data_IF_741483208814
#
_entry.id   IF_741483208814
#
_cell.length_a   1.000
_cell.length_b   1.000
_cell.length_c   1.000
_cell.angle_alpha   90.00
_cell.angle_beta   90.00
_cell.angle_gamma   90.00
#
_symmetry.space_group_name_H-M   'P 1'
#
loop_
_entity.id
_entity.type
_entity.pdbx_description
1 polymer ?
#
# COMPACT_ATOMS: atom_id res chain seq x y z
N UNK A 1 31.19 10.35 2.71
CA UNK A 1 30.35 9.58 1.51
C UNK A 1 28.93 10.34 1.94
N UNK A 2 28.57 11.11 1.11
CA UNK A 2 27.63 12.98 1.28
C UNK A 2 26.72 13.09 -0.09
N UNK A 3 26.44 12.00 -1.05
CA UNK A 3 25.85 12.55 -2.16
C UNK A 3 24.46 11.39 -2.52
N UNK A 4 23.90 11.31 -1.62
CA UNK A 4 22.49 11.02 -1.47
C UNK A 4 21.34 11.76 -0.94
N UNK A 5 21.69 12.32 -0.06
CA UNK A 5 20.72 13.23 0.18
C UNK A 5 19.78 13.81 -0.62
N UNK A 6 19.26 13.13 -1.49
CA UNK A 6 17.95 14.22 -2.70
C UNK A 6 16.79 14.76 -1.88
N UNK A 7 17.27 16.05 -1.76
CA UNK A 7 16.77 17.31 -1.36
C UNK A 7 15.39 16.64 -1.40
N UNK A 8 14.54 16.62 -0.21
CA UNK A 8 12.66 17.03 0.05
C UNK A 8 12.77 18.72 -0.41
N UNK A 9 12.45 19.11 -1.09
CA UNK A 9 12.34 20.42 -1.29
C UNK A 9 11.95 21.57 -0.74
N UNK A 10 12.72 22.54 0.39
CA UNK A 10 12.49 23.26 1.50
C UNK A 10 11.10 23.77 1.66
N UNK A 11 10.29 24.29 2.43
CA UNK A 11 9.70 24.38 2.59
C UNK A 11 9.36 26.11 2.05
N UNK A 12 8.41 26.46 1.65
CA UNK A 12 8.92 27.75 0.91
C UNK A 12 8.59 29.10 1.70
N UNK A 13 9.15 30.14 1.62
CA UNK A 13 8.92 31.22 2.09
C UNK A 13 7.42 31.57 1.88
N UNK A 14 6.82 32.25 2.69
CA UNK A 14 6.11 32.59 2.63
C UNK A 14 5.23 33.70 1.10
N UNK A 15 4.56 33.56 0.33
CA UNK A 15 4.25 33.80 -1.05
C UNK A 15 3.16 33.40 -1.19
N UNK A 16 1.68 33.89 -1.40
CA UNK A 16 0.29 33.19 -1.04
C UNK A 16 -0.12 32.19 -2.51
N UNK A 17 0.67 31.98 -3.67
CA UNK A 17 0.66 31.64 -4.95
C UNK A 17 1.39 30.60 -4.76
N UNK A 18 2.38 30.23 -4.81
CA UNK A 18 3.27 29.40 -4.57
C UNK A 18 3.45 28.02 -3.98
N UNK A 19 2.45 27.78 -2.91
CA UNK A 19 2.09 27.20 -2.00
C UNK A 19 1.14 25.40 -2.34
N UNK A 20 0.63 25.42 -3.25
CA UNK A 20 0.23 24.74 -4.04
C UNK A 20 1.11 23.08 -5.27
N UNK A 21 2.00 23.65 -5.68
CA UNK A 21 2.61 22.94 -6.94
C UNK A 21 4.52 22.78 -6.74
N UNK A 22 5.00 23.66 -6.28
CA UNK A 22 6.34 23.73 -6.31
C UNK A 22 7.40 22.69 -5.47
N UNK A 23 6.43 21.69 -4.56
CA UNK A 23 7.67 21.19 -3.71
C UNK A 23 6.96 19.87 -2.96
N UNK A 24 5.61 19.95 -2.83
CA UNK A 24 4.80 18.54 -2.45
C UNK A 24 4.33 17.16 -3.10
N UNK A 25 4.93 18.04 -4.70
CA UNK A 25 4.15 16.74 -5.88
C UNK A 25 5.69 15.66 -5.61
N UNK A 26 6.89 15.74 -5.52
CA UNK A 26 8.03 15.11 -5.78
C UNK A 26 7.93 13.81 -4.42
N UNK A 27 7.99 14.12 -3.48
CA UNK A 27 8.00 12.76 -2.36
C UNK A 27 6.77 12.66 -2.37
N UNK A 28 5.52 12.96 -2.87
CA UNK A 28 4.06 11.88 -2.95
C UNK A 28 4.09 10.61 -3.96
N UNK A 29 5.29 11.14 -5.59
CA UNK A 29 5.36 10.76 -6.94
C UNK A 29 6.18 9.26 -6.06
N UNK A 30 7.18 10.06 -5.30
CA UNK A 30 8.12 8.95 -4.78
C UNK A 30 7.75 7.78 -4.16
N UNK A 31 6.42 8.55 -2.93
CA UNK A 31 5.30 7.37 -1.83
C UNK A 31 5.16 6.63 -3.42
N UNK A 32 4.28 6.98 -4.11
CA UNK A 32 3.51 6.68 -5.35
C UNK A 32 4.24 4.91 -5.79
N UNK A 33 5.23 5.75 -6.76
CA UNK A 33 5.90 4.70 -7.34
C UNK A 33 6.82 4.05 -6.20
N UNK A 34 7.44 3.94 -5.09
CA UNK A 34 7.53 2.98 -4.06
C UNK A 34 7.07 1.76 -3.99
N UNK A 35 5.27 2.61 -3.29
CA UNK A 35 4.51 1.98 -2.77
C UNK A 35 4.12 1.03 -3.99
N UNK A 36 3.67 1.41 -5.26
CA UNK A 36 3.63 0.24 -6.75
C UNK A 36 4.42 -0.48 -6.69
N UNK A 37 5.93 0.00 -6.67
CA UNK A 37 7.13 -0.91 -6.87
C UNK A 37 7.20 -2.03 -5.76
N UNK A 38 6.29 -2.05 -4.61
CA UNK A 38 6.36 -3.18 -3.19
C UNK A 38 5.80 -3.62 -3.56
N UNK A 39 4.35 -3.22 -3.92
CA UNK A 39 3.10 -4.18 -4.16
C UNK A 39 3.26 -5.11 -5.40
N UNK A 40 3.88 -4.30 -6.32
CA UNK A 40 4.21 -5.17 -7.80
C UNK A 40 5.16 -6.49 -7.42
N UNK A 41 6.23 -6.12 -6.25
CA UNK A 41 6.87 -7.42 -6.18
C UNK A 41 6.75 -8.35 -5.07
N UNK A 42 5.43 -7.88 -4.48
CA UNK A 42 5.15 -8.92 -3.70
C UNK A 42 4.24 -10.01 -4.75
N UNK A 43 3.67 -9.07 -5.78
CA UNK A 43 2.77 -10.34 -6.50
C UNK A 43 4.00 -10.87 -7.44
N UNK A 44 4.97 -10.43 -7.66
CA UNK A 44 5.87 -10.81 -8.39
C UNK A 44 5.75 -12.41 -7.74
N UNK A 45 6.47 -12.18 -6.56
CA UNK A 45 6.50 -13.38 -6.15
C UNK A 45 5.39 -14.21 -5.19
N UNK A 46 4.57 -14.34 -5.21
CA UNK A 46 3.31 -14.39 -5.06
C UNK A 46 2.50 -15.29 -6.98
N UNK A 47 3.00 -14.72 -7.87
CA UNK A 47 3.18 -15.45 -9.09
C UNK A 47 4.13 -16.34 -9.33
N UNK A 48 5.52 -16.47 -9.06
CA UNK A 48 6.98 -17.34 -9.02
C UNK A 48 6.07 -18.36 -7.95
N UNK A 49 5.58 -18.10 -6.76
CA UNK A 49 5.26 -19.61 -5.73
C UNK A 49 4.18 -19.87 -6.24
N UNK A 50 3.42 -19.31 -7.09
CA UNK A 50 1.70 -20.34 -7.23
C UNK A 50 2.34 -20.95 -8.86
N UNK A 51 3.05 -20.70 -9.68
CA UNK A 51 3.68 -21.37 -10.94
C UNK A 51 3.78 -22.40 -10.39
N UNK A 52 4.78 -23.04 -9.32
CA UNK A 52 4.84 -24.32 -8.91
C UNK A 52 3.65 -25.46 -8.39
N UNK A 53 2.74 -25.05 -8.88
CA UNK A 53 0.98 -25.63 -8.45
C UNK A 53 0.64 -25.54 -9.52
N UNK A 54 -0.58 -26.91 -9.93
CA UNK A 54 -1.52 -27.03 -10.73
C UNK A 54 -2.04 -26.34 -10.83
N UNK A 55 -2.42 -25.81 -12.34
CA UNK A 55 -3.15 -24.47 -13.07
C UNK A 55 -4.39 -23.96 -11.92
N UNK A 56 -5.20 -25.43 -11.71
CA UNK A 56 -6.50 -25.54 -10.45
C UNK A 56 -6.17 -24.56 -9.40
N UNK A 57 -5.17 -25.74 -8.80
CA UNK A 57 -4.74 -24.73 -7.30
C UNK A 57 -4.39 -23.66 -6.78
N UNK A 58 -4.14 -22.91 -8.19
CA UNK A 58 -3.32 -21.50 -8.32
C UNK A 58 -4.35 -20.20 -7.44
N UNK A 59 -3.45 -20.22 -5.95
CA UNK A 59 -4.27 -18.65 -5.11
C UNK A 59 -4.02 -17.47 -5.44
N UNK A 60 -4.38 -17.32 -6.95
CA UNK A 60 -4.02 -15.64 -7.67
C UNK A 60 -5.57 -15.36 -8.08
N UNK A 61 -5.29 -13.87 -8.97
CA UNK A 61 -6.60 -12.95 -8.83
C UNK A 61 -7.06 -13.72 -10.64
N UNK A 62 -6.01 -14.02 -11.32
CA UNK A 62 -6.29 -14.79 -12.02
C UNK A 62 -5.44 -15.96 -12.86
N UNK A 63 -5.53 -17.32 -13.63
CA UNK A 63 -4.51 -18.53 -13.77
C UNK A 63 -3.50 -18.23 -14.76
N UNK A 64 -3.55 -17.07 -15.48
CA UNK A 64 -3.06 -16.41 -16.61
C UNK A 64 -1.94 -15.43 -15.61
N UNK A 65 -0.53 -15.33 -15.45
CA UNK A 65 0.68 -14.81 -14.69
C UNK A 65 0.53 -13.20 -15.14
N UNK A 66 0.09 -13.03 -16.61
CA UNK A 66 0.43 -11.56 -17.35
C UNK A 66 -0.90 -11.32 -16.61
N UNK A 67 -2.23 -11.50 -16.80
CA UNK A 67 -3.09 -11.08 -16.92
C UNK A 67 -3.28 -10.28 -15.23
N UNK A 68 -3.01 -11.56 -14.39
CA UNK A 68 -2.67 -11.50 -13.06
C UNK A 68 -1.70 -10.34 -12.50
N UNK A 69 -0.44 -10.41 -13.19
CA UNK A 69 0.15 -8.66 -12.88
C UNK A 69 -0.81 -7.72 -13.62
N UNK A 70 -1.49 -7.10 -14.26
CA UNK A 70 -2.52 -6.53 -14.68
C UNK A 70 -3.72 -5.80 -13.65
N UNK A 71 -4.17 -7.33 -13.41
CA UNK A 71 -5.36 -6.90 -12.07
C UNK A 71 -4.55 -6.45 -10.61
N UNK A 72 -3.63 -6.85 -10.65
CA UNK A 72 -2.63 -6.39 -9.20
C UNK A 72 -2.27 -5.33 -9.54
N UNK A 73 -2.87 -4.00 -10.76
CA UNK A 73 -2.73 -2.61 -10.54
C UNK A 73 -3.88 -2.52 -9.89
N UNK A 74 -5.13 -2.70 -10.42
CA UNK A 74 -6.30 -2.33 -9.85
C UNK A 74 -6.75 -2.78 -8.19
N UNK A 75 -5.80 -3.98 -8.06
CA UNK A 75 -5.78 -4.13 -6.69
C UNK A 75 -5.02 -2.95 -5.55
N UNK A 76 -3.86 -3.26 -5.94
CA UNK A 76 -2.88 -2.73 -5.04
C UNK A 76 -3.34 -1.15 -5.22
N UNK A 77 -3.43 -0.14 -6.07
CA UNK A 77 -3.28 0.94 -6.24
C UNK A 77 -4.26 1.68 -5.40
N UNK A 78 -5.79 1.37 -5.12
CA UNK A 78 -6.31 2.32 -3.54
C UNK A 78 -5.29 2.12 -2.36
N UNK A 79 -4.65 0.80 -2.32
CA UNK A 79 -3.91 0.49 -0.81
C UNK A 79 -3.13 1.77 -0.85
N UNK A 80 -1.89 1.78 -1.78
CA UNK A 80 -1.13 2.72 -2.02
C UNK A 80 -1.42 4.07 -2.36
N UNK A 81 -2.96 4.43 -2.43
CA UNK A 81 -3.27 6.18 -2.77
C UNK A 81 -3.89 6.42 -1.31
N UNK A 82 -5.00 5.36 -1.13
CA UNK A 82 -5.14 5.96 0.05
C UNK A 82 -4.43 6.20 1.77
N UNK A 83 -3.35 4.91 1.91
CA UNK A 83 -2.50 5.18 2.76
C UNK A 83 -1.08 6.64 2.45
N UNK A 84 -1.33 6.96 1.18
CA UNK A 84 -0.20 7.89 0.91
C UNK A 84 -1.13 9.11 1.23
N UNK A 85 -2.14 9.13 0.69
CA UNK A 85 -2.79 10.50 1.56
C UNK A 85 -3.27 10.23 2.67
N UNK A 86 -3.55 9.58 3.78
CA UNK A 86 -3.27 9.47 5.03
C UNK A 86 -1.92 9.81 5.69
N UNK A 87 -0.59 9.36 5.61
CA UNK A 87 0.34 9.69 5.95
C UNK A 87 0.79 10.91 5.52
N UNK A 88 0.66 11.83 4.93
CA UNK A 88 0.39 13.52 4.34
C UNK A 88 -0.37 14.02 5.29
N UNK A 89 -1.71 13.53 5.95
CA UNK A 89 -2.48 14.13 6.33
C UNK A 89 -2.59 14.02 7.94
N UNK A 90 -1.90 13.09 8.06
CA UNK A 90 -1.98 12.52 9.54
C UNK A 90 -0.72 12.49 9.90
N UNK A 91 -0.26 12.29 11.49
CA UNK A 91 1.31 11.91 11.73
C UNK A 91 1.50 9.98 11.95
N UNK A 92 0.77 9.75 11.25
CA UNK A 92 0.90 8.15 11.14
C UNK A 92 2.76 8.11 10.61
N UNK A 93 3.21 6.90 11.96
CA UNK A 93 4.54 6.42 11.52
C UNK A 93 4.45 5.24 10.39
N UNK A 94 5.54 4.59 10.24
CA UNK A 94 6.18 2.95 9.70
C UNK A 94 5.49 2.12 10.11
N UNK A 95 5.77 2.11 11.23
CA UNK A 95 5.17 0.90 11.66
C UNK A 95 3.70 0.75 12.49
N UNK A 96 2.83 1.86 12.67
CA UNK A 96 1.81 2.00 13.01
C UNK A 96 1.22 1.66 11.07
N UNK A 97 1.58 2.40 9.95
CA UNK A 97 0.87 1.39 8.94
C UNK A 97 1.31 0.01 8.31
N UNK A 98 2.37 -0.37 9.14
CA UNK A 98 3.13 -2.10 8.94
C UNK A 98 2.07 -2.74 10.01
N UNK A 99 1.76 -2.27 11.16
CA UNK A 99 0.76 -3.46 12.01
C UNK A 99 -0.41 -3.32 11.79
N UNK A 100 -0.69 -2.06 11.23
CA UNK A 100 -2.68 -1.74 10.73
C UNK A 100 -2.32 -2.65 9.69
N UNK A 101 -1.79 -2.16 8.62
CA UNK A 101 -1.84 -3.15 7.16
C UNK A 101 -1.44 -4.41 7.24
N UNK A 102 -0.78 -4.93 7.73
CA UNK A 102 -0.03 -6.49 7.73
C UNK A 102 -1.46 -7.00 8.94
N UNK A 103 -1.88 -6.84 9.96
CA UNK A 103 -3.30 -7.25 10.64
C UNK A 103 -4.53 -6.94 9.61
N UNK A 104 -4.49 -6.48 9.10
CA UNK A 104 -5.89 -6.01 7.98
C UNK A 104 -5.29 -7.06 6.83
N UNK A 105 -4.23 -7.36 6.53
CA UNK A 105 -3.63 -8.86 5.95
C UNK A 105 -3.98 -9.68 6.19
N UNK A 106 -4.13 -10.18 7.60
CA UNK A 106 -4.19 -11.32 8.31
C UNK A 106 -5.61 -11.64 8.15
N UNK A 107 -6.47 -10.80 8.58
CA UNK A 107 -8.36 -10.71 8.58
C UNK A 107 -8.50 -11.07 7.14
N UNK A 108 -8.27 -10.52 6.08
CA UNK A 108 -8.95 -10.45 4.69
C UNK A 108 -7.85 -11.78 3.52
N UNK A 109 -6.72 -12.03 4.22
CA UNK A 109 -6.16 -13.17 2.59
C UNK A 109 -7.09 -14.40 3.14
N UNK A 110 -7.18 -14.42 1.66
CA UNK A 110 -7.73 -15.39 1.48
C UNK A 110 -9.60 -15.69 1.81
N UNK A 111 -9.91 -14.13 2.10
CA UNK A 111 -11.22 -14.22 2.24
C UNK A 111 -11.55 -14.36 4.15
N UNK A 112 -10.22 -14.81 4.91
CA UNK A 112 -9.89 -14.63 6.12
C UNK A 112 -9.18 -16.12 6.78
N UNK A 113 -9.73 -17.11 5.71
CA UNK A 113 -8.69 -17.99 6.11
C UNK A 113 -7.75 -18.45 6.58
N UNK A 114 -6.65 -17.20 6.60
CA UNK A 114 -5.67 -17.29 7.02
C UNK A 114 -5.90 -16.66 8.41
N UNK A 115 -6.65 -15.96 8.77
CA UNK A 115 -7.65 -15.83 10.52
C UNK A 115 -7.48 -17.20 10.56
N UNK A 116 -8.82 -17.47 10.04
CA UNK A 116 -9.44 -18.92 10.96
C UNK A 116 -8.72 -19.82 10.63
N UNK A 117 -7.72 -20.15 9.84
CA UNK A 117 -6.33 -20.84 10.41
C UNK A 117 -5.74 -21.22 11.58
N UNK A 118 -5.60 -20.58 12.21
CA UNK A 118 -5.20 -20.22 14.13
C UNK A 118 -3.51 -21.02 13.29
N UNK A 119 -3.03 -20.33 12.72
CA UNK A 119 -1.56 -20.93 12.47
C UNK A 119 -0.81 -19.42 12.56
N UNK A 120 -0.20 -19.29 13.20
CA UNK A 120 0.80 -17.82 13.91
C UNK A 120 1.99 -18.12 12.89
N UNK A 121 2.32 -18.95 12.16
CA UNK A 121 3.47 -18.55 11.25
C UNK A 121 2.60 -18.12 10.09
N UNK A 122 1.57 -18.35 9.51
CA UNK A 122 0.61 -17.69 8.12
C UNK A 122 0.44 -16.51 8.64
N UNK A 123 0.49 -16.15 9.91
CA UNK A 123 -0.07 -15.00 10.48
C UNK A 123 1.17 -13.84 10.71
N UNK A 124 2.45 -14.85 10.61
CA UNK A 124 3.34 -13.92 10.78
C UNK A 124 3.97 -13.89 9.53
N UNK A 125 3.79 -14.62 8.60
CA UNK A 125 4.08 -14.73 7.23
C UNK A 125 3.37 -13.26 6.56
N UNK A 126 2.08 -13.12 6.70
CA UNK A 126 1.07 -12.36 5.88
C UNK A 126 1.38 -10.79 6.64
N UNK A 127 1.57 -10.67 8.13
CA UNK A 127 2.10 -9.52 8.63
C UNK A 127 3.34 -9.08 7.88
N UNK A 128 4.15 -9.94 7.68
CA UNK A 128 5.44 -9.25 7.09
C UNK A 128 5.08 -8.78 5.62
N UNK A 129 4.46 -9.84 4.77
CA UNK A 129 4.15 -9.37 3.65
C UNK A 129 3.22 -8.10 3.16
N UNK A 130 1.96 -8.05 4.02
CA UNK A 130 1.32 -7.28 4.04
C UNK A 130 1.65 -5.45 4.42
N UNK A 131 2.36 -6.08 6.09
CA UNK A 131 2.84 -4.85 6.59
C UNK A 131 4.16 -4.34 5.56
N UNK A 132 5.00 -4.88 5.14
CA UNK A 132 6.16 -4.22 4.50
C UNK A 132 5.78 -3.46 3.75
N UNK A 133 5.14 -4.18 2.52
CA UNK A 133 4.91 -3.29 1.22
C UNK A 133 4.06 -1.68 1.29
N UNK A 134 3.20 -1.78 2.67
CA UNK A 134 2.72 -0.50 2.89
C UNK A 134 3.57 0.62 3.72
N UNK A 135 4.74 -0.53 4.34
CA UNK A 135 5.34 0.59 5.32
C UNK A 135 6.71 1.16 4.35
N UNK A 136 7.26 0.39 3.42
CA UNK A 136 8.55 0.87 2.70
C UNK A 136 8.36 2.04 2.23
N UNK A 137 7.22 2.87 1.74
CA UNK A 137 7.25 3.92 0.64
C UNK A 137 7.21 4.73 2.05
N UNK A 138 6.35 4.65 3.26
CA UNK A 138 6.19 5.27 4.42
C UNK A 138 7.87 6.01 4.40
N UNK A 139 8.64 4.81 4.90
CA UNK A 139 10.32 4.98 5.28
C UNK A 139 10.79 5.97 4.02
N UNK A 140 10.84 5.70 2.94
CA UNK A 140 11.56 6.17 1.45
C UNK A 140 10.96 7.43 1.61
N UNK A 141 9.79 8.01 2.14
CA UNK A 141 9.08 9.35 2.63
C UNK A 141 9.37 10.04 3.59
N UNK A 142 9.99 9.48 4.35
CA UNK A 142 9.39 9.95 6.12
C UNK A 142 10.50 11.04 6.34
N UNK A 143 11.57 11.74 5.88
CA UNK A 143 11.71 13.25 5.89
C UNK A 143 11.01 14.09 5.33
N UNK A 144 10.21 13.42 4.34
CA UNK A 144 9.56 14.33 3.53
C UNK A 144 8.20 14.85 4.00
N UNK A 145 7.81 13.85 4.83
CA UNK A 145 6.72 13.70 5.51
C UNK A 145 6.73 14.34 7.11
N UNK A 146 7.60 14.21 7.62
CA UNK A 146 8.27 14.77 8.65
C UNK A 146 8.28 16.62 8.75
N UNK A 147 9.21 16.97 7.22
CA UNK A 147 8.96 18.45 7.08
C UNK A 147 7.88 18.61 6.39
N UNK A 148 6.32 17.69 6.45
CA UNK A 148 4.90 18.39 7.11
C UNK A 148 4.38 18.68 7.99
N UNK A 149 3.70 19.83 7.69
CA UNK A 149 2.99 20.12 8.89
C UNK A 149 1.77 19.13 9.42
N UNK A 150 2.27 17.88 9.62
CA UNK A 150 0.74 17.13 9.98
C UNK A 150 -0.17 17.19 11.06
N UNK A 151 -1.27 16.87 10.66
CA UNK A 151 -2.27 17.09 11.98
C UNK A 151 -1.62 15.64 13.52
N UNK A 152 -1.03 16.30 14.21
CA UNK A 152 -1.39 14.86 15.20
C UNK A 152 -2.36 14.19 15.62
N UNK A 153 -2.81 13.12 15.33
CA UNK A 153 -3.90 12.42 16.02
C UNK A 153 -3.59 11.33 16.92
N UNK A 154 -4.32 11.03 18.33
CA UNK A 154 -4.46 10.15 19.27
C UNK A 154 -4.37 9.05 19.08
N UNK A 155 -3.68 8.14 19.59
CA UNK A 155 -3.46 6.74 18.86
C UNK A 155 -4.32 5.62 18.33
N UNK A 156 -6.00 5.91 19.37
CA UNK A 156 -7.39 5.17 18.88
C UNK A 156 -7.81 5.79 17.60
N UNK A 157 -7.56 7.24 17.41
CA UNK A 157 -8.07 7.98 15.92
C UNK A 157 -7.28 7.23 15.28
N UNK A 158 -5.88 7.20 15.10
CA UNK A 158 -5.11 6.36 14.05
C UNK A 158 -5.08 5.04 13.96
N UNK A 159 -5.89 4.17 14.67
CA UNK A 159 -6.35 2.66 14.49
C UNK A 159 -7.24 2.83 13.71
N UNK A 160 -8.73 3.41 14.41
CA UNK A 160 -9.55 3.41 13.56
C UNK A 160 -10.18 4.22 12.49
N UNK A 161 -9.21 5.48 12.44
CA UNK A 161 -8.76 6.01 10.71
C UNK A 161 -8.09 4.88 9.92
N UNK A 162 -7.37 4.18 10.50
CA UNK A 162 -5.99 3.84 9.55
C UNK A 162 -7.46 2.13 9.25
N UNK A 163 -7.99 1.35 9.80
CA UNK A 163 -8.76 0.67 9.97
C UNK A 163 -10.36 0.70 8.83
N UNK A 164 -10.60 2.25 8.43
CA UNK A 164 -11.68 2.43 8.16
C UNK A 164 -10.51 2.96 6.09
N UNK A 165 -9.08 3.48 6.31
CA UNK A 165 -8.80 3.87 5.37
C UNK A 165 -8.40 2.37 4.63
N UNK A 166 -8.00 0.74 5.21
CA UNK A 166 -7.81 -0.09 4.72
C UNK A 166 -9.49 -0.81 4.06
N UNK A 167 -10.29 -0.69 4.53
CA UNK A 167 -11.66 -0.68 4.43
C UNK A 167 -12.19 -0.16 2.92
N UNK A 168 -11.83 1.07 2.75
CA UNK A 168 -12.26 1.81 1.62
C UNK A 168 -11.27 1.33 0.83
N UNK A 169 -10.12 1.35 1.16
CA UNK A 169 -8.99 0.43 0.11
C UNK A 169 -9.88 -0.99 -0.42
N UNK A 170 -10.29 -1.49 0.33
CA UNK A 170 -10.61 -3.23 -0.40
C UNK A 170 -11.57 -2.35 -0.87
N UNK A 171 -12.40 -2.27 -0.34
CA UNK A 171 -14.04 -1.74 -1.42
C UNK A 171 -13.62 -0.79 -2.60
N UNK A 172 -12.87 -0.45 -3.13
CA UNK A 172 -11.89 0.23 -4.14
C UNK A 172 -11.37 -0.71 -4.85
N UNK A 173 -10.71 -0.84 -4.40
CA UNK A 173 -10.09 -2.05 -5.14
C UNK A 173 -10.93 -3.10 -5.78
N UNK A 174 -11.85 -3.62 -5.17
CA UNK A 174 -12.82 -4.75 -5.91
C UNK A 174 -13.39 -4.05 -6.84
N UNK A 175 -14.61 -3.04 -6.67
CA UNK A 175 -14.87 -2.19 -7.61
C UNK A 175 -13.85 -1.80 -9.16
N UNK A 176 -12.59 -0.89 -8.61
CA UNK A 176 -11.69 -1.56 -9.74
C UNK A 176 -11.19 -2.71 -10.83
N UNK A 177 -11.07 -4.19 -9.90
CA UNK A 177 -11.00 -5.04 -10.75
C UNK A 177 -12.36 -5.82 -11.30
N UNK A 178 -13.30 -5.32 -10.90
CA UNK A 178 -14.42 -5.44 -11.58
C UNK A 178 -14.78 -4.91 -12.53
N UNK A 179 -14.29 -3.23 -13.07
CA UNK A 179 -13.85 -2.77 -13.81
C UNK A 179 -12.79 -3.50 -15.00
N UNK A 180 -11.50 -3.48 -14.54
CA UNK A 180 -10.85 -4.09 -15.22
C UNK A 180 -10.88 -5.77 -15.80
N UNK A 181 -12.02 -6.48 -15.32
CA UNK A 181 -12.36 -7.95 -15.76
C UNK A 181 -13.55 -7.71 -16.66
N UNK A 182 -14.13 -6.90 -16.42
CA UNK A 182 -15.14 -6.36 -17.62
C UNK A 182 -14.47 -5.57 -18.99
N UNK A 183 -13.90 -4.81 -18.87
CA UNK A 183 -12.63 -3.67 -19.58
C UNK A 183 -12.20 -4.92 -20.38
N UNK A 184 -11.53 -6.25 -20.02
CA UNK A 184 -10.98 -7.07 -20.47
C UNK A 184 -11.44 -8.01 -21.29
N UNK A 185 -13.01 -8.49 -21.13
CA UNK A 185 -13.56 -9.00 -21.29
C UNK A 185 -13.16 -10.55 -20.02
N UNK A 186 -12.80 -10.52 -19.35
CA UNK A 186 -12.29 -11.54 -17.88
C UNK A 186 -13.40 -12.20 -17.29
N UNK A 187 -14.58 -11.87 -17.51
CA UNK A 187 -16.10 -12.20 -16.74
C UNK A 187 -16.89 -13.55 -17.70
#
# INVERSE_FOLDING_TARGET
MDHLHRSCPNPPVPGKVQALYGSRGSSFAKYLAVGMASAYLVEILAVIDNLKRPPAERILLHPDPLTDLYLAFAYYLPFVLYWGLAVRRYDYRWWEVFLIGGATGILMEQMGAVFLSFNPLAWLYVLLVYGSYKAVPVLVAEDCLNKMGRANIGKWKKLVLGLLIEFLAFVSAGALLWIFKALLNII
#
